data_IF_738071156919
#
_entry.id   IF_738071156919
#
_cell.length_a   1.000
_cell.length_b   1.000
_cell.length_c   1.000
_cell.angle_alpha   90.00
_cell.angle_beta   90.00
_cell.angle_gamma   90.00
#
_symmetry.space_group_name_H-M   'P 1'
#
loop_
_entity.id
_entity.type
_entity.pdbx_description
1 polymer ?
#
# COMPACT_ATOMS: atom_id res chain seq x y z
N UNK A 1 -27.67 13.84 26.49
CA UNK A 1 -27.68 14.28 24.99
C UNK A 1 -26.44 14.09 24.51
N UNK A 2 -26.84 13.50 23.11
CA UNK A 2 -25.88 13.15 22.61
C UNK A 2 -24.64 14.16 21.82
N UNK A 3 -23.93 14.12 21.86
CA UNK A 3 -22.68 15.33 21.62
C UNK A 3 -22.59 14.68 19.57
N UNK A 4 -22.71 15.53 18.91
CA UNK A 4 -22.36 15.25 17.51
C UNK A 4 -21.16 16.24 17.84
N UNK A 5 -20.45 15.10 17.76
CA UNK A 5 -18.94 14.64 17.63
C UNK A 5 -18.38 14.60 15.85
N UNK A 6 -17.78 15.94 15.88
CA UNK A 6 -17.43 15.66 14.52
C UNK A 6 -16.24 15.20 14.53
N UNK A 7 -15.69 14.71 14.00
CA UNK A 7 -14.45 14.14 13.96
C UNK A 7 -13.37 15.10 13.55
N UNK A 8 -12.06 14.89 14.80
CA UNK A 8 -11.08 16.01 15.10
C UNK A 8 -10.36 16.05 13.87
N UNK A 9 -10.47 17.28 13.27
CA UNK A 9 -9.20 17.73 12.81
C UNK A 9 -7.95 17.05 12.50
N UNK A 10 -7.18 16.22 11.56
CA UNK A 10 -5.96 15.94 11.88
C UNK A 10 -6.11 14.27 12.48
N UNK A 11 -6.96 14.34 13.37
CA UNK A 11 -7.54 12.61 13.87
C UNK A 11 -7.97 11.75 13.41
N UNK A 12 -8.92 12.66 12.28
CA UNK A 12 -9.75 11.61 11.27
C UNK A 12 -9.61 11.59 10.20
N UNK A 13 -8.50 12.60 10.09
CA UNK A 13 -8.35 12.73 8.61
C UNK A 13 -6.99 11.94 7.93
N UNK A 14 -7.52 11.13 8.19
CA UNK A 14 -6.35 9.87 7.14
C UNK A 14 -7.02 10.10 6.02
N UNK A 15 -5.95 10.00 5.09
CA UNK A 15 -6.04 10.40 3.49
C UNK A 15 -6.96 9.17 3.32
N UNK A 16 -7.85 9.14 2.23
CA UNK A 16 -8.32 8.31 1.17
C UNK A 16 -7.64 7.64 0.19
N UNK A 17 -7.66 6.47 0.17
CA UNK A 17 -6.64 5.76 -1.03
C UNK A 17 -7.15 6.23 -2.60
N UNK A 18 -6.54 7.20 -3.34
CA UNK A 18 -6.98 7.81 -4.80
C UNK A 18 -6.72 6.65 -5.76
N UNK A 19 -7.78 5.86 -5.84
CA UNK A 19 -7.51 5.08 -7.51
C UNK A 19 -6.83 5.74 -8.57
N UNK A 20 -7.44 7.03 -9.02
CA UNK A 20 -6.57 7.58 -9.72
C UNK A 20 -4.92 7.34 -9.95
N UNK A 21 -4.16 7.37 -8.85
CA UNK A 21 -2.78 7.27 -8.59
C UNK A 21 -3.00 5.74 -8.37
N UNK A 22 -3.65 5.31 -8.33
CA UNK A 22 -3.18 2.93 -8.16
C UNK A 22 -3.24 3.25 -6.75
N UNK A 23 -3.65 4.04 -5.87
CA UNK A 23 -3.67 3.78 -4.52
C UNK A 23 -4.62 2.45 -3.99
N UNK A 24 -4.75 1.85 -2.83
CA UNK A 24 -5.88 0.80 -2.28
C UNK A 24 -5.93 1.38 -1.18
N UNK A 25 -7.06 1.05 -0.10
CA UNK A 25 -6.79 0.76 1.38
C UNK A 25 -7.11 -0.91 1.66
N UNK A 26 -6.07 -0.70 2.50
CA UNK A 26 -5.79 -1.88 3.57
C UNK A 26 -6.61 -1.68 5.15
N UNK A 27 -6.82 -2.43 4.73
CA UNK A 27 -8.02 -2.38 6.57
C UNK A 27 -7.13 -3.63 7.28
N UNK A 28 -6.44 -3.20 8.56
CA UNK A 28 -5.70 -4.32 9.66
C UNK A 28 -5.86 -3.96 10.45
N UNK A 29 -6.54 -5.18 11.74
CA UNK A 29 -7.25 -4.81 12.79
C UNK A 29 -8.21 -3.39 13.12
N UNK A 30 -9.28 -3.06 12.12
CA UNK A 30 -9.85 -1.78 12.02
C UNK A 30 -9.44 -0.41 11.51
N UNK A 31 -8.00 -0.32 11.74
CA UNK A 31 -7.27 0.79 10.73
C UNK A 31 -7.31 0.70 9.25
N UNK A 32 -7.52 1.73 8.71
CA UNK A 32 -7.47 1.67 7.16
C UNK A 32 -6.30 2.13 6.71
N UNK A 33 -5.74 1.78 5.92
CA UNK A 33 -4.16 2.28 5.89
C UNK A 33 -4.65 2.20 3.84
N UNK A 34 -3.28 3.84 3.81
CA UNK A 34 -3.20 3.88 2.26
C UNK A 34 -2.37 3.11 1.81
N UNK A 35 -2.34 2.66 0.48
CA UNK A 35 -1.09 1.94 0.09
C UNK A 35 -0.64 2.39 -1.46
N UNK A 36 0.45 2.95 -0.92
CA UNK A 36 0.77 4.70 -2.47
C UNK A 36 1.80 3.77 -3.03
N UNK A 37 1.61 3.47 -4.53
CA UNK A 37 2.87 2.81 -5.13
C UNK A 37 3.69 4.26 -5.79
N UNK A 38 4.44 4.13 -5.05
CA UNK A 38 5.44 5.28 -5.26
C UNK A 38 6.84 4.21 -6.05
N UNK A 39 7.62 5.21 -6.49
CA UNK A 39 8.76 4.21 -6.89
C UNK A 39 9.74 3.75 -5.88
N UNK A 40 9.91 5.05 -4.80
CA UNK A 40 10.38 4.41 -3.77
C UNK A 40 10.20 3.56 -3.01
N UNK A 41 8.70 2.89 -2.92
CA UNK A 41 8.32 1.83 -2.73
C UNK A 41 8.55 0.61 -2.80
N UNK A 42 8.22 0.68 -4.73
CA UNK A 42 8.95 -0.69 -5.52
C UNK A 42 10.23 -0.90 -5.45
N UNK A 43 10.91 0.17 -5.76
CA UNK A 43 12.51 0.02 -5.35
C UNK A 43 12.79 -0.59 -3.84
N UNK A 44 12.60 -0.29 -2.80
CA UNK A 44 12.50 -0.99 -1.65
C UNK A 44 12.01 -2.38 -1.49
N UNK A 45 10.84 -2.67 -1.83
CA UNK A 45 10.33 -4.15 -1.87
C UNK A 45 11.25 -4.70 -2.74
N UNK A 46 11.62 -4.36 -3.57
CA UNK A 46 12.62 -5.25 -4.81
C UNK A 46 14.02 -5.34 -4.33
N UNK A 47 14.60 -4.61 -3.01
CA UNK A 47 15.24 -4.94 -3.12
C UNK A 47 15.84 -5.80 -1.74
N UNK A 48 14.50 -5.29 -0.74
CA UNK A 48 14.49 -6.64 0.37
C UNK A 48 13.92 -7.86 0.19
N UNK A 49 13.18 -8.11 -0.73
CA UNK A 49 12.86 -9.65 -1.43
C UNK A 49 13.46 -9.89 -2.50
N UNK A 50 14.61 -9.24 -2.76
CA UNK A 50 15.81 -10.03 -3.36
C UNK A 50 15.07 -10.83 -4.77
N UNK A 51 14.39 -9.64 -5.86
CA UNK A 51 13.76 -10.06 -6.94
C UNK A 51 12.44 -8.80 -7.50
N UNK A 52 12.96 -9.30 -9.13
CA UNK A 52 11.86 -7.39 -9.68
C UNK A 52 10.70 -7.72 -9.34
N UNK A 53 9.93 -6.14 -9.24
CA UNK A 53 8.22 -6.49 -8.89
C UNK A 53 7.54 -7.45 -9.85
N UNK A 54 8.24 -7.52 -11.43
CA UNK A 54 7.23 -7.79 -12.09
C UNK A 54 6.96 -9.59 -11.60
N UNK A 55 7.95 -10.15 -11.49
CA UNK A 55 8.40 -11.61 -10.54
C UNK A 55 7.37 -11.56 -9.60
N UNK A 56 7.25 -10.94 -8.17
CA UNK A 56 6.64 -10.58 -7.25
C UNK A 56 4.90 -10.45 -7.81
N UNK A 57 4.67 -9.55 -8.45
CA UNK A 57 3.14 -9.85 -9.08
C UNK A 57 3.22 -11.72 -9.89
N UNK A 58 3.64 -12.62 -10.29
CA UNK A 58 3.95 -13.86 -11.02
C UNK A 58 3.77 -14.42 -9.79
N UNK A 59 4.47 -13.98 -8.57
CA UNK A 59 4.23 -14.79 -7.44
C UNK A 59 2.48 -14.84 -6.86
N UNK A 60 2.51 -13.58 -7.33
CA UNK A 60 1.19 -13.12 -6.06
C UNK A 60 -0.08 -13.92 -7.04
N UNK A 61 -0.06 -14.06 -8.90
CA UNK A 61 -0.96 -14.27 -8.73
C UNK A 61 -0.40 -16.20 -8.88
N UNK A 62 0.02 -16.67 -8.55
CA UNK A 62 -0.07 -18.26 -7.93
C UNK A 62 0.36 -18.57 -6.34
N UNK A 63 0.00 -17.33 -5.99
CA UNK A 63 -0.77 -17.65 -4.19
C UNK A 63 0.68 -18.00 -3.80
N UNK A 64 1.87 -17.48 -4.18
CA UNK A 64 3.00 -17.42 -3.95
C UNK A 64 4.15 -17.38 -2.76
N UNK A 65 3.20 -16.40 -2.17
CA UNK A 65 4.00 -14.69 -1.12
C UNK A 65 3.54 -15.23 0.41
N UNK A 66 4.77 -15.08 1.02
CA UNK A 66 4.53 -15.71 2.63
C UNK A 66 4.10 -14.26 3.56
N UNK A 67 3.71 -15.03 4.04
CA UNK A 67 3.09 -13.74 5.45
C UNK A 67 4.22 -12.37 5.43
N UNK A 68 5.34 -13.14 5.89
CA UNK A 68 6.37 -12.03 5.75
C UNK A 68 6.74 -11.14 4.85
N UNK A 69 6.73 -11.87 3.65
CA UNK A 69 6.69 -11.37 2.44
C UNK A 69 5.87 -10.21 2.13
N UNK A 70 4.25 -10.59 2.59
CA UNK A 70 2.92 -9.59 2.51
C UNK A 70 3.22 -8.54 3.37
N UNK A 71 4.17 -8.79 4.72
CA UNK A 71 3.98 -7.46 5.48
C UNK A 71 5.02 -6.85 4.58
N UNK A 72 6.06 -6.90 4.23
CA UNK A 72 7.11 -6.19 3.68
C UNK A 72 6.60 -5.58 2.58
N UNK A 73 6.24 -5.89 1.52
CA UNK A 73 5.36 -5.42 0.47
C UNK A 73 4.18 -4.57 1.07
N UNK A 74 3.58 -4.82 1.74
CA UNK A 74 2.00 -3.89 2.61
C UNK A 74 3.14 -2.61 3.19
N UNK A 75 3.82 -3.13 4.09
CA UNK A 75 4.80 -2.54 5.13
C UNK A 75 5.37 -1.27 3.99
N UNK A 76 6.01 -1.23 2.79
CA UNK A 76 6.36 -0.20 1.79
C UNK A 76 5.23 0.56 1.34
N UNK A 77 4.50 0.18 0.83
CA UNK A 77 3.12 1.10 -0.01
C UNK A 77 2.22 1.82 1.00
N UNK A 78 2.65 1.32 2.89
CA UNK A 78 1.74 2.10 3.79
C UNK A 78 2.55 2.81 4.16
N UNK A 79 3.98 2.91 4.12
CA UNK A 79 4.55 4.47 4.69
C UNK A 79 4.96 4.61 3.30
N UNK A 80 4.77 4.20 2.53
CA UNK A 80 4.65 5.68 0.91
C UNK A 80 3.32 6.61 1.19
N UNK A 81 2.51 5.64 1.17
CA UNK A 81 0.90 6.47 1.87
C UNK A 81 0.54 7.01 3.36
N UNK A 82 1.69 6.96 3.68
CA UNK A 82 1.01 8.02 5.31
C UNK A 82 1.09 9.32 5.06
N UNK A 83 0.30 9.90 5.48
CA UNK A 83 -0.06 11.46 6.25
C UNK A 83 1.25 12.17 6.61
N UNK A 84 1.80 13.19 5.96
CA UNK A 84 3.17 13.53 6.09
C UNK A 84 3.08 14.42 8.01
N UNK A 85 2.05 14.25 8.66
CA UNK A 85 1.92 14.04 9.74
C UNK A 85 1.93 12.99 10.84
N UNK A 86 1.50 11.73 10.53
CA UNK A 86 1.63 10.54 10.48
C UNK A 86 3.29 9.89 11.18
N UNK A 87 3.67 9.79 12.02
CA UNK A 87 4.88 9.68 12.24
C UNK A 87 4.58 8.04 12.17
N UNK A 88 3.49 7.17 13.03
CA UNK A 88 3.57 6.33 13.30
C UNK A 88 3.09 5.00 12.22
N UNK A 89 2.58 5.51 11.44
CA UNK A 89 2.56 5.24 9.75
C UNK A 89 3.72 5.36 8.90
N UNK A 90 4.30 6.11 8.89
CA UNK A 90 5.41 6.22 8.21
C UNK A 90 6.95 5.54 9.08
N UNK A 91 6.67 5.07 10.20
CA UNK A 91 7.81 3.86 10.20
C UNK A 91 7.10 2.65 11.05
N UNK A 92 6.13 2.56 10.23
CA UNK A 92 5.18 1.11 10.50
C UNK A 92 5.98 -0.29 10.97
N UNK A 93 6.14 -1.44 11.32
CA UNK A 93 7.06 -2.33 11.29
C UNK A 93 6.44 -3.21 10.64
N UNK A 94 6.95 -3.97 9.33
CA UNK A 94 6.76 -4.88 8.66
C UNK A 94 6.71 -5.99 9.44
N UNK A 95 7.43 -6.42 10.74
CA UNK A 95 6.83 -7.83 11.14
C UNK A 95 5.47 -7.52 11.50
N UNK A 96 5.47 -6.52 12.73
CA UNK A 96 4.33 -6.38 13.45
C UNK A 96 2.48 -6.58 12.31
N UNK A 97 2.64 -5.83 11.20
CA UNK A 97 2.05 -5.79 9.74
C UNK A 97 1.99 -7.62 9.40
N UNK A 98 2.65 -8.29 9.48
CA UNK A 98 2.80 -9.73 9.39
C UNK A 98 2.04 -10.44 10.03
N UNK A 99 2.32 -9.52 11.53
CA UNK A 99 1.47 -10.35 12.59
C UNK A 99 -0.55 -10.34 11.87
N UNK A 100 -1.07 -9.05 11.79
CA UNK A 100 -1.67 -8.13 11.52
C UNK A 100 -2.83 -8.89 9.79
N UNK A 101 -1.65 -9.44 9.24
CA UNK A 101 -2.19 -9.76 8.25
C UNK A 101 -2.15 -11.30 8.40
N UNK A 102 -1.75 -11.93 9.15
CA UNK A 102 -2.57 -13.28 9.73
C UNK A 102 -3.36 -13.46 10.41
N UNK A 103 -4.07 -12.31 11.41
CA UNK A 103 -5.24 -12.24 11.63
C UNK A 103 -6.69 -12.00 10.83
N UNK A 104 -5.86 -11.10 9.87
CA UNK A 104 -6.67 -10.46 8.57
C UNK A 104 -7.23 -11.45 7.57
N UNK A 105 -6.66 -12.47 7.50
CA UNK A 105 -6.51 -13.18 6.24
C UNK A 105 -5.03 -13.21 4.89
N UNK A 106 -4.92 -14.48 4.83
CA UNK A 106 -3.52 -14.31 3.39
C UNK A 106 -4.34 -13.81 2.23
N UNK A 107 -5.32 -14.67 2.34
CA UNK A 107 -5.78 -14.55 0.34
C UNK A 107 -6.75 -13.06 0.17
N UNK A 108 -7.12 -12.45 1.38
CA UNK A 108 -7.65 -11.59 1.61
C UNK A 108 -6.89 -10.11 1.23
N UNK A 109 -5.56 -10.43 1.97
CA UNK A 109 -4.50 -9.11 1.89
C UNK A 109 -3.94 -9.65 0.15
N UNK A 110 -3.25 -10.99 0.11
CA UNK A 110 -3.08 -10.74 -1.44
C UNK A 110 -3.67 -10.20 -2.34
N UNK A 111 -5.10 -10.01 -2.50
CA UNK A 111 -6.15 -9.66 -3.64
C UNK A 111 -6.05 -7.92 -3.62
N UNK A 112 -5.52 -8.01 -2.10
CA UNK A 112 -5.68 -6.39 -2.39
C UNK A 112 -4.44 -5.48 -2.86
N UNK A 113 -3.27 -6.43 -2.22
CA UNK A 113 -1.82 -6.05 -2.65
C UNK A 113 -1.50 -6.52 -4.14
N UNK A 114 -1.99 -7.67 -4.31
CA UNK A 114 -1.55 -7.68 -6.10
C UNK A 114 -2.11 -6.90 -6.85
N UNK A 115 -3.09 -6.05 -7.12
CA UNK A 115 -4.10 -4.85 -7.85
C UNK A 115 -2.59 -3.55 -7.21
N UNK A 116 -2.20 -3.40 -6.30
CA UNK A 116 -1.60 -2.38 -6.50
C UNK A 116 -0.35 -2.33 -7.18
N UNK A 117 0.78 -3.75 -6.96
CA UNK A 117 1.76 -4.30 -7.63
C UNK A 117 1.37 -4.35 -8.91
N UNK A 118 -0.02 -4.52 -9.60
CA UNK A 118 -0.11 -4.83 -10.77
C UNK A 118 0.39 -2.94 -11.29
N UNK A 119 -0.16 -2.25 -10.49
CA UNK A 119 -0.45 -0.61 -10.94
C UNK A 119 1.06 -0.54 -10.84
N UNK A 120 2.40 -0.70 -10.35
CA UNK A 120 3.08 -0.59 -10.38
C UNK A 120 3.61 -1.33 -11.61
N UNK A 121 3.67 -2.20 -11.92
CA UNK A 121 4.45 -2.86 -13.59
C UNK A 121 3.77 -2.35 -14.35
N UNK A 122 2.53 -1.88 -14.40
CA UNK A 122 1.71 -1.45 -15.74
C UNK A 122 2.34 0.01 -16.04
N UNK A 123 2.68 0.70 -15.30
CA UNK A 123 3.51 1.92 -15.36
C UNK A 123 2.22 3.16 -15.34
N UNK A 124 2.01 4.32 -15.72
CA UNK A 124 1.48 5.58 -16.29
C UNK A 124 1.52 6.39 -14.99
N UNK A 125 2.52 6.44 -14.10
CA UNK A 125 2.50 7.26 -12.76
C UNK A 125 4.05 7.74 -12.79
N UNK A 126 3.85 8.56 -11.83
CA UNK A 126 5.28 9.64 -11.47
C UNK A 126 5.93 8.87 -10.64
N UNK A 127 7.27 9.17 -10.17
CA UNK A 127 7.73 8.68 -9.27
C UNK A 127 7.06 8.59 -8.07
N UNK A 128 6.62 9.82 -7.85
CA UNK A 128 5.65 9.90 -6.47
C UNK A 128 4.10 9.87 -6.41
N UNK A 129 3.90 8.58 -7.41
CA UNK A 129 2.80 7.81 -7.21
C UNK A 129 1.08 9.14 -7.80
N UNK A 130 1.99 9.84 -8.54
CA UNK A 130 0.84 10.91 -9.17
C UNK A 130 0.58 10.53 -10.65
N UNK A 131 -0.42 10.73 -11.00
CA UNK A 131 -1.06 9.74 -12.28
C UNK A 131 0.08 10.60 -13.46
N UNK A 132 0.61 10.59 -14.73
CA UNK A 132 1.46 10.75 -15.58
C UNK A 132 0.34 11.34 -16.52
N UNK A 133 0.51 12.65 -16.79
CA UNK A 133 -0.21 13.08 -18.44
C UNK A 133 0.06 11.94 -19.58
N UNK A 134 -1.06 11.77 -19.95
CA UNK A 134 -0.94 10.99 -21.40
C UNK A 134 -0.61 11.90 -22.65
N UNK A 135 0.55 11.51 -22.83
CA UNK A 135 1.42 12.60 -23.88
C UNK A 135 0.10 12.56 -25.15
N UNK A 136 0.11 13.24 -25.32
CA UNK A 136 -1.17 13.93 -26.56
C UNK A 136 -0.14 13.22 -28.05
N UNK A 137 -0.80 11.88 -28.69
CA UNK A 137 0.00 11.73 -29.92
C UNK A 137 -0.08 12.86 -30.97
N UNK A 138 0.57 13.31 -31.74
CA UNK A 138 0.55 14.62 -32.69
C UNK A 138 -0.70 13.37 -33.78
#
# INVERSE_FOLDING_TARGET
>A
MAVNRKPRAGRSARPKANPVRGEATLTLAGVEYVLRPTSEAAFAIEEELGGSMLLLVQRAGSVALSYRELGTIAGAFIRAGAAPDDKLTANINDDALADLIYAEGQVKVLGILSAVMANVVNGGYTPQGEPRAVAETP
#
